data_IF_066568031682
#
_entry.id   IF_066568031682
#
_cell.length_a   1.000
_cell.length_b   1.000
_cell.length_c   1.000
_cell.angle_alpha   90.00
_cell.angle_beta   90.00
_cell.angle_gamma   90.00
#
_symmetry.space_group_name_H-M   'P 1'
#
loop_
_entity.id
_entity.type
_entity.pdbx_description
1 polymer ?
#
# COMPACT_ATOMS: atom_id res chain seq x y z
N UNK A 1 -15.10 25.00 -2.27
CA UNK A 1 -15.79 23.92 -1.63
C UNK A 1 -14.84 22.77 -2.19
N UNK A 2 -14.49 21.90 -0.92
CA UNK A 2 -13.79 20.54 -0.92
C UNK A 2 -14.52 19.76 -2.48
N UNK A 3 -14.37 19.32 -3.12
CA UNK A 3 -15.23 17.97 -3.89
C UNK A 3 -14.85 17.21 -3.13
N UNK A 4 -16.20 16.11 -3.16
CA UNK A 4 -16.48 15.28 -2.07
C UNK A 4 -16.69 13.61 -3.46
N UNK A 5 -15.92 12.65 -2.63
CA UNK A 5 -15.75 11.78 -4.08
C UNK A 5 -16.79 11.03 -3.80
N UNK A 6 -17.32 10.63 -5.00
CA UNK A 6 -18.81 10.12 -5.33
C UNK A 6 -18.25 8.25 -4.70
N UNK A 7 -19.13 7.55 -3.73
CA UNK A 7 -19.00 5.94 -3.57
C UNK A 7 -19.59 5.11 -4.81
N UNK A 8 -19.43 4.39 -5.10
CA UNK A 8 -20.16 3.64 -5.88
C UNK A 8 -19.78 1.89 -5.52
N UNK A 9 -20.84 1.14 -5.70
CA UNK A 9 -20.64 -0.19 -5.63
C UNK A 9 -20.44 -1.39 -6.93
N UNK A 10 -19.54 -1.65 -7.13
CA UNK A 10 -19.04 -2.45 -8.47
C UNK A 10 -20.08 -3.84 -8.10
N UNK A 11 -19.61 -4.11 -9.73
CA UNK A 11 -20.22 -5.80 -9.49
C UNK A 11 -20.21 -6.99 -8.45
N UNK A 12 -19.01 -6.50 -8.24
CA UNK A 12 -18.39 -7.81 -7.36
C UNK A 12 -19.05 -7.41 -5.92
N UNK A 13 -19.48 -6.56 -5.60
CA UNK A 13 -19.80 -5.77 -4.25
C UNK A 13 -19.05 -5.04 -3.23
N UNK A 14 -17.90 -4.24 -4.12
CA UNK A 14 -17.04 -4.15 -3.59
C UNK A 14 -17.34 -2.26 -3.19
N UNK A 15 -16.80 -1.70 -2.58
CA UNK A 15 -17.15 0.15 -2.55
C UNK A 15 -16.18 0.59 -2.88
N UNK A 16 -15.98 1.60 -4.45
CA UNK A 16 -15.03 2.28 -4.85
C UNK A 16 -15.78 3.83 -4.49
N UNK A 17 -14.35 4.67 -4.28
CA UNK A 17 -14.68 5.99 -4.38
C UNK A 17 -13.94 6.87 -5.39
N UNK A 18 -15.01 7.89 -6.19
CA UNK A 18 -13.97 8.30 -7.32
C UNK A 18 -13.83 9.99 -6.95
N UNK A 19 -12.95 10.37 -7.24
CA UNK A 19 -13.30 12.16 -7.77
C UNK A 19 -12.60 12.45 -9.02
N UNK A 20 -13.72 12.90 -9.81
CA UNK A 20 -12.89 13.69 -11.02
C UNK A 20 -12.51 12.04 -11.91
N UNK A 21 -13.52 10.90 -12.26
CA UNK A 21 -13.30 9.56 -12.58
C UNK A 21 -11.97 8.92 -12.31
N UNK A 22 -11.03 9.20 -11.27
CA UNK A 22 -10.06 8.47 -10.44
C UNK A 22 -10.45 8.41 -9.27
N UNK A 23 -9.62 6.97 -8.60
CA UNK A 23 -9.43 6.69 -7.19
C UNK A 23 -9.08 7.91 -6.55
N UNK A 24 -9.92 8.36 -5.61
CA UNK A 24 -9.46 9.32 -4.57
C UNK A 24 -10.54 9.02 -3.15
N UNK A 25 -9.82 8.88 -1.90
CA UNK A 25 -10.18 9.14 -0.56
C UNK A 25 -9.61 9.74 -0.13
N UNK A 26 -9.28 10.70 0.78
CA UNK A 26 -8.09 11.50 1.94
C UNK A 26 -8.95 10.65 3.18
N UNK A 27 -10.30 10.48 3.51
CA UNK A 27 -9.93 10.15 5.24
C UNK A 27 -10.01 8.61 5.34
N UNK A 28 -9.89 7.28 4.18
CA UNK A 28 -10.55 6.21 4.21
C UNK A 28 -9.63 5.30 2.67
N UNK A 29 -9.90 4.09 2.34
CA UNK A 29 -9.34 3.37 1.44
C UNK A 29 -10.39 3.85 0.20
N UNK A 30 -9.86 4.44 -0.69
CA UNK A 30 -10.81 3.97 -2.24
C UNK A 30 -11.33 3.11 -3.05
N UNK A 31 -10.56 1.70 -2.51
CA UNK A 31 -11.52 0.78 -2.27
C UNK A 31 -11.58 -0.42 -1.36
N UNK A 32 -12.73 -0.56 -1.41
CA UNK A 32 -13.12 -1.74 -0.04
C UNK A 32 -13.68 -2.93 -0.62
N UNK A 33 -12.69 -4.03 -0.75
CA UNK A 33 -12.99 -5.19 -0.88
C UNK A 33 -14.05 -6.15 -0.36
N UNK A 34 -15.06 -7.12 -1.27
CA UNK A 34 -15.59 -7.79 0.18
C UNK A 34 -15.26 -8.76 0.93
N UNK A 35 -13.67 -9.48 0.13
CA UNK A 35 -12.73 -10.38 0.78
C UNK A 35 -12.09 -9.28 2.14
N UNK A 36 -12.30 -8.38 2.41
CA UNK A 36 -11.61 -7.66 3.44
C UNK A 36 -10.36 -6.67 3.09
N UNK A 37 -9.77 -6.35 1.84
CA UNK A 37 -8.76 -6.12 1.47
C UNK A 37 -9.22 -4.27 1.01
N UNK A 38 -7.85 -3.54 1.66
CA UNK A 38 -8.02 -2.09 1.60
C UNK A 38 -7.59 -1.93 0.44
N UNK A 39 -7.70 -0.79 -0.08
CA UNK A 39 -6.79 0.03 -1.22
C UNK A 39 -6.84 1.85 -1.29
N UNK A 40 -5.82 2.44 -0.73
CA UNK A 40 -5.48 3.73 -0.27
C UNK A 40 -5.24 4.34 -1.93
N UNK A 41 -6.11 5.49 -2.20
CA UNK A 41 -5.53 5.87 -3.63
C UNK A 41 -5.93 7.10 -3.58
N UNK A 42 -5.19 8.19 -3.98
CA UNK A 42 -5.10 9.83 -4.10
C UNK A 42 -4.67 9.89 -5.67
N UNK A 43 -5.47 10.80 -6.11
CA UNK A 43 -5.62 11.03 -7.67
C UNK A 43 -5.56 10.15 -8.91
N UNK A 44 -5.78 8.79 -8.29
CA UNK A 44 -5.58 7.71 -9.18
C UNK A 44 -4.19 6.61 -8.72
N UNK A 45 -3.66 7.22 -7.82
CA UNK A 45 -2.42 7.05 -7.55
C UNK A 45 -2.31 5.85 -6.39
N UNK A 46 -1.80 4.75 -5.73
CA UNK A 46 -1.80 4.39 -4.28
C UNK A 46 -0.66 5.18 -3.23
N UNK A 47 -1.61 5.55 -2.25
CA UNK A 47 -0.92 6.59 -1.75
C UNK A 47 -1.37 7.12 -0.13
N UNK A 48 -0.70 6.58 0.97
CA UNK A 48 -0.93 6.87 1.99
C UNK A 48 0.32 7.18 2.77
N UNK A 49 0.45 8.28 3.42
CA UNK A 49 1.02 8.86 4.24
C UNK A 49 1.28 7.91 6.02
N UNK A 50 0.41 7.74 6.14
CA UNK A 50 0.41 7.78 7.55
C UNK A 50 0.04 5.72 7.83
N UNK A 51 0.31 5.29 7.14
CA UNK A 51 -0.02 3.71 7.09
C UNK A 51 0.15 2.71 5.65
N UNK A 52 0.07 1.22 5.62
CA UNK A 52 0.05 0.84 3.99
C UNK A 52 -1.12 1.39 3.06
N UNK A 53 -0.70 1.64 1.84
CA UNK A 53 -1.30 1.98 0.48
C UNK A 53 -2.19 0.80 0.14
N UNK A 54 -1.40 -0.48 0.28
CA UNK A 54 -2.45 -1.95 -0.13
C UNK A 54 -2.50 -2.31 1.29
N UNK A 55 -3.56 -2.96 2.02
CA UNK A 55 -3.66 -3.92 3.02
C UNK A 55 -4.42 -5.49 2.47
N UNK A 56 -3.78 -6.05 2.11
CA UNK A 56 -5.01 -7.85 1.74
C UNK A 56 -5.40 -8.11 2.88
N UNK A 57 -6.17 -9.34 2.58
CA UNK A 57 -6.92 -9.95 3.37
C UNK A 57 -6.26 -10.91 4.25
N UNK A 58 -5.34 -11.56 3.49
CA UNK A 58 -4.11 -12.10 3.67
C UNK A 58 -3.35 -11.85 5.36
N UNK A 59 -3.00 -10.58 5.04
CA UNK A 59 -2.52 -9.68 5.82
C UNK A 59 -1.03 -9.35 5.46
N UNK A 60 -0.92 -9.51 3.92
CA UNK A 60 0.24 -8.53 3.21
C UNK A 60 -0.72 -7.08 3.39
N UNK A 61 1.15 -6.61 3.18
CA UNK A 61 0.95 -4.97 3.40
C UNK A 61 1.82 -4.27 2.72
N UNK A 62 1.28 -3.12 2.16
CA UNK A 62 2.58 -2.40 0.88
C UNK A 62 2.63 -0.81 0.91
N UNK A 63 3.18 -0.54 1.83
CA UNK A 63 3.76 0.74 1.99
C UNK A 63 3.68 1.91 0.19
N UNK A 64 3.16 2.31 0.08
CA UNK A 64 3.22 3.44 -1.61
C UNK A 64 2.79 4.79 -1.47
N UNK A 65 3.96 5.50 -2.28
CA UNK A 65 3.60 6.94 -2.44
C UNK A 65 3.79 7.09 -3.79
N UNK A 66 2.55 7.62 -4.80
CA UNK A 66 2.16 8.01 -5.66
C UNK A 66 2.73 6.46 -6.41
N UNK A 67 2.53 5.62 -5.54
CA UNK A 67 2.79 3.83 -6.47
C UNK A 67 4.02 3.35 -6.50
N UNK A 68 4.53 4.51 -5.68
CA UNK A 68 6.65 3.67 -5.61
C UNK A 68 6.16 2.96 -3.96
N UNK A 69 6.63 2.16 -4.08
CA UNK A 69 7.23 1.32 -2.48
C UNK A 69 8.14 2.48 -1.47
N UNK A 70 7.30 2.84 -0.88
CA UNK A 70 8.36 4.21 0.24
C UNK A 70 7.58 3.70 1.33
N UNK A 71 8.65 3.52 2.51
CA UNK A 71 8.40 3.86 3.89
C UNK A 71 9.49 4.10 4.63
N UNK A 72 9.70 5.66 5.56
CA UNK A 72 11.04 5.98 5.83
C UNK A 72 11.07 5.11 7.05
N UNK A 73 10.31 4.76 8.18
CA UNK A 73 10.85 4.06 9.64
C UNK A 73 10.09 2.62 9.47
N UNK A 74 10.42 1.43 8.43
CA UNK A 74 10.16 0.32 8.45
C UNK A 74 10.25 -0.53 6.92
N UNK A 75 10.37 -1.64 6.22
CA UNK A 75 9.97 -2.22 5.59
C UNK A 75 8.64 -1.96 4.38
N UNK A 76 8.82 -1.42 3.07
CA UNK A 76 7.61 -1.05 2.38
C UNK A 76 7.05 -2.22 1.87
N UNK A 77 7.32 -3.39 2.17
CA UNK A 77 6.18 -4.68 1.84
C UNK A 77 6.68 -5.35 3.20
N UNK A 78 5.42 -5.99 3.89
CA UNK A 78 5.41 -6.65 4.78
C UNK A 78 4.55 -7.96 4.53
N UNK A 79 4.88 -8.99 4.04
CA UNK A 79 4.13 -10.44 3.72
C UNK A 79 3.59 -11.31 5.36
N UNK A 80 2.42 -11.38 5.09
CA UNK A 80 2.06 -12.49 6.09
C UNK A 80 2.40 -13.73 6.49
N UNK A 81 3.28 -14.05 5.48
CA UNK A 81 4.37 -14.98 5.90
C UNK A 81 5.60 -14.68 6.56
N UNK A 82 5.67 -13.63 7.03
CA UNK A 82 6.73 -12.55 8.08
C UNK A 82 7.75 -12.17 7.01
N UNK A 83 7.77 -12.34 5.36
CA UNK A 83 9.12 -11.97 5.03
C UNK A 83 9.09 -10.33 4.78
N UNK A 84 10.40 -9.47 5.03
CA UNK A 84 10.26 -8.04 4.62
C UNK A 84 11.42 -7.15 4.08
N UNK A 85 10.86 -6.67 3.16
CA UNK A 85 11.52 -5.55 1.99
C UNK A 85 11.43 -4.71 2.22
N UNK A 86 12.89 -3.60 2.22
CA UNK A 86 12.99 -2.33 2.11
C UNK A 86 13.22 -1.70 1.47
N UNK A 87 12.60 -0.76 0.74
CA UNK A 87 13.07 0.14 -0.77
C UNK A 87 13.89 1.50 -0.24
N UNK A 88 14.28 1.83 -1.06
CA UNK A 88 14.65 3.36 -1.70
C UNK A 88 14.61 3.68 -3.35
N UNK A 89 13.59 4.79 -3.21
CA UNK A 89 13.60 4.97 -5.20
C UNK A 89 13.79 4.06 -5.52
N UNK A 90 12.81 3.25 -5.29
CA UNK A 90 12.29 1.89 -6.42
C UNK A 90 12.96 0.68 -6.21
N UNK A 91 14.57 0.78 -5.39
CA UNK A 91 15.19 -0.47 -5.68
C UNK A 91 15.43 -0.75 -4.43
N UNK A 92 15.78 -2.11 -4.36
CA UNK A 92 15.91 -3.05 -2.72
C UNK A 92 16.95 -2.54 -2.44
N UNK A 93 16.96 -1.65 -0.87
CA UNK A 93 17.91 -0.97 -0.30
C UNK A 93 17.33 -0.85 1.62
N UNK A 94 18.72 -0.90 1.70
CA UNK A 94 18.24 -0.24 3.77
C UNK A 94 19.44 0.02 3.82
N UNK A 95 19.92 1.34 4.24
CA UNK A 95 20.98 2.23 4.48
C UNK A 95 21.76 1.02 6.20
N UNK A 96 20.98 1.23 6.87
CA UNK A 96 21.43 0.39 7.96
C UNK A 96 21.33 -1.24 8.32
N UNK A 97 20.87 -2.47 6.97
CA UNK A 97 20.60 -3.41 7.46
C UNK A 97 20.11 -4.07 6.39
N UNK A 98 19.71 -5.56 6.60
CA UNK A 98 19.71 -5.80 4.80
C UNK A 98 18.13 -5.47 4.19
N UNK A 99 18.64 -5.19 3.08
CA UNK A 99 16.90 -4.84 1.92
C UNK A 99 15.93 -6.05 2.20
N UNK A 100 16.02 -7.44 2.29
CA UNK A 100 15.40 -8.05 2.73
C UNK A 100 15.48 -8.79 4.02
N UNK A 101 14.84 -9.66 4.56
CA UNK A 101 14.61 -10.61 5.26
C UNK A 101 13.16 -11.18 5.49
N UNK A 102 14.07 -12.62 5.35
CA UNK A 102 13.07 -13.98 5.37
C UNK A 102 12.35 -14.13 6.00
N UNK A 103 11.07 -15.43 6.37
CA UNK A 103 10.37 -16.26 7.43
C UNK A 103 11.67 -16.92 8.49
N UNK A 104 12.27 -17.46 7.39
CA UNK A 104 13.45 -18.71 7.82
C UNK A 104 14.47 -17.76 8.59
N UNK A 105 14.78 -16.63 8.69
CA UNK A 105 15.84 -15.94 9.28
C UNK A 105 16.93 -15.54 7.88
N UNK A 106 17.03 -15.90 7.18
CA UNK A 106 17.72 -15.32 5.74
C UNK A 106 17.37 -13.98 5.27
N UNK A 107 18.65 -13.26 4.90
CA UNK A 107 18.85 -11.23 4.92
C UNK A 107 20.03 -12.01 3.73
N UNK A 108 19.55 -10.85 3.19
CA UNK A 108 19.75 -10.34 1.58
C UNK A 108 20.53 -8.92 1.65
N UNK A 109 21.71 -8.50 1.33
CA UNK A 109 22.32 -7.04 1.49
C UNK A 109 21.94 -6.21 -0.05
N UNK A 110 21.98 -5.07 -0.62
CA UNK A 110 21.96 -4.71 -1.57
C UNK A 110 22.69 -3.41 -1.77
N UNK A 111 23.34 -3.19 -2.64
CA UNK A 111 24.31 -1.76 -2.58
C UNK A 111 23.86 -0.85 -3.63
#
# INVERSE_FOLDING_TARGET
MKEIPEMILNEYGNKEWYLNGKLHREDGPAIEYINGSKHWYLNGTHHRENGPAIEHANGDKYWLINDELHRENGPAIEYANGDKYWYKFGFLNRANGPAVIHIDGDKEWYI
#
